data_IF_096686426063
#
_entry.id   IF_096686426063
#
_cell.length_a   1.000
_cell.length_b   1.000
_cell.length_c   1.000
_cell.angle_alpha   90.00
_cell.angle_beta   90.00
_cell.angle_gamma   90.00
#
_symmetry.space_group_name_H-M   'P 1'
#
loop_
_entity.id
_entity.type
_entity.pdbx_description
1 polymer ?
#
# COMPACT_ATOMS: atom_id res chain seq x y z
N UNK A 1 -47.14 -52.56 -35.19
CA UNK A 1 -46.16 -52.04 -36.52
C UNK A 1 -45.88 -50.39 -36.56
N UNK A 2 -44.72 -50.29 -36.21
CA UNK A 2 -44.11 -49.59 -37.24
C UNK A 2 -44.63 -47.98 -37.38
N UNK A 3 -44.47 -46.96 -36.47
CA UNK A 3 -43.73 -45.35 -37.49
C UNK A 3 -43.20 -44.40 -36.92
N UNK A 4 -42.47 -44.22 -36.19
CA UNK A 4 -42.16 -42.61 -35.62
C UNK A 4 -42.28 -41.57 -36.79
N UNK A 5 -42.96 -40.49 -35.83
CA UNK A 5 -43.21 -39.42 -36.76
C UNK A 5 -41.55 -38.39 -36.04
N UNK A 6 -41.09 -38.32 -36.84
CA UNK A 6 -39.77 -36.84 -36.65
C UNK A 6 -40.82 -35.88 -36.92
N UNK A 7 -40.88 -34.44 -36.39
CA UNK A 7 -40.43 -33.51 -35.88
C UNK A 7 -39.54 -32.94 -36.14
N UNK A 8 -39.22 -32.17 -37.36
CA UNK A 8 -37.99 -31.33 -37.55
C UNK A 8 -38.69 -30.03 -37.23
N UNK A 9 -37.57 -29.10 -35.96
CA UNK A 9 -37.80 -28.06 -36.11
C UNK A 9 -36.53 -27.60 -36.41
N UNK A 10 -37.22 -26.72 -37.13
CA UNK A 10 -36.24 -25.51 -37.91
C UNK A 10 -34.76 -24.84 -36.97
N UNK A 11 -33.61 -24.48 -36.86
CA UNK A 11 -33.01 -23.46 -36.38
C UNK A 11 -32.85 -22.50 -37.25
N UNK A 12 -33.45 -21.15 -36.77
CA UNK A 12 -33.15 -20.21 -36.87
C UNK A 12 -32.29 -19.30 -35.93
N UNK A 13 -31.49 -18.90 -36.57
CA UNK A 13 -30.48 -17.82 -36.12
C UNK A 13 -30.81 -16.77 -35.75
N UNK A 14 -29.47 -16.53 -34.54
CA UNK A 14 -29.26 -15.42 -34.62
C UNK A 14 -29.65 -14.04 -33.55
N UNK A 15 -29.52 -14.57 -32.07
CA UNK A 15 -29.74 -13.24 -31.18
C UNK A 15 -28.60 -12.58 -31.32
N UNK A 16 -28.34 -11.44 -32.02
CA UNK A 16 -27.56 -10.19 -31.98
C UNK A 16 -27.68 -9.96 -30.27
N UNK A 17 -27.24 -10.22 -28.67
CA UNK A 17 -26.94 -9.15 -28.01
C UNK A 17 -26.04 -8.12 -28.69
N UNK A 18 -26.97 -7.09 -28.97
CA UNK A 18 -26.22 -5.56 -28.75
C UNK A 18 -25.47 -5.40 -27.48
N UNK A 19 -23.67 -5.30 -27.26
CA UNK A 19 -22.99 -5.03 -26.59
C UNK A 19 -23.33 -3.32 -26.65
N UNK A 20 -23.79 -3.46 -25.27
CA UNK A 20 -24.17 -1.38 -25.03
C UNK A 20 -22.98 -0.82 -25.07
N UNK A 21 -23.39 0.06 -25.69
CA UNK A 21 -22.23 1.03 -26.45
C UNK A 21 -21.36 1.37 -25.15
N UNK A 22 -19.65 1.00 -24.89
CA UNK A 22 -19.15 1.71 -23.68
C UNK A 22 -19.34 3.01 -23.98
N UNK A 23 -19.74 3.42 -22.45
CA UNK A 23 -19.97 4.90 -22.39
C UNK A 23 -18.06 5.63 -22.64
N UNK A 24 -18.79 6.90 -23.06
CA UNK A 24 -17.26 7.53 -23.76
C UNK A 24 -15.72 7.79 -22.60
N UNK A 25 -14.92 7.42 -22.97
CA UNK A 25 -13.79 7.14 -22.49
C UNK A 25 -13.36 8.55 -21.59
N UNK A 26 -12.87 8.48 -20.41
CA UNK A 26 -13.06 9.58 -19.60
C UNK A 26 -11.55 10.12 -20.03
N UNK A 27 -11.37 11.20 -20.29
CA UNK A 27 -10.25 11.92 -20.41
C UNK A 27 -8.77 11.30 -19.55
N UNK A 28 -8.82 10.55 -18.75
CA UNK A 28 -7.88 9.82 -18.15
C UNK A 28 -7.89 8.53 -18.79
N UNK A 29 -8.88 8.13 -19.30
CA UNK A 29 -9.28 6.28 -19.99
C UNK A 29 -8.30 6.84 -21.51
N UNK A 30 -8.70 8.41 -21.79
CA UNK A 30 -8.41 8.01 -23.01
C UNK A 30 -6.57 8.47 -23.19
N UNK A 31 -6.32 9.28 -22.47
CA UNK A 31 -4.50 9.13 -22.17
C UNK A 31 -3.90 8.49 -21.85
N UNK A 32 -5.07 6.68 -20.70
CA UNK A 32 -3.68 5.93 -20.55
C UNK A 32 -3.89 5.18 -22.21
N UNK A 33 -5.09 4.94 -22.89
CA UNK A 33 -5.07 4.03 -23.77
C UNK A 33 -4.03 4.52 -24.64
N UNK A 34 -3.61 6.01 -25.28
CA UNK A 34 -2.73 7.00 -25.81
C UNK A 34 -1.13 6.55 -25.44
N UNK A 35 -1.09 6.77 -24.27
CA UNK A 35 0.15 5.69 -23.46
C UNK A 35 0.60 4.57 -23.36
N UNK A 36 -0.33 3.44 -23.71
CA UNK A 36 -0.36 2.03 -23.82
C UNK A 36 -0.24 1.50 -25.73
N UNK A 37 -0.39 2.74 -26.54
CA UNK A 37 -0.39 2.39 -27.79
C UNK A 37 1.46 2.61 -27.99
N UNK A 38 1.64 2.91 -27.77
CA UNK A 38 3.37 3.85 -27.82
C UNK A 38 4.01 3.20 -26.76
N UNK A 39 3.97 2.59 -25.38
CA UNK A 39 4.66 1.26 -24.40
C UNK A 39 5.57 0.55 -25.20
N UNK A 40 5.06 -0.31 -26.05
CA UNK A 40 5.69 -1.36 -26.65
C UNK A 40 7.44 -0.51 -27.44
N UNK A 41 7.24 0.81 -28.35
CA UNK A 41 8.24 1.60 -28.95
C UNK A 41 8.87 2.41 -27.89
N UNK A 42 8.13 3.46 -26.68
CA UNK A 42 8.89 3.50 -26.16
C UNK A 42 9.12 4.04 -24.87
N UNK A 43 8.64 2.36 -24.11
CA UNK A 43 8.96 2.40 -22.74
C UNK A 43 9.30 0.49 -22.65
N UNK A 44 10.60 0.43 -23.31
CA UNK A 44 10.93 -0.73 -23.02
C UNK A 44 12.85 -0.93 -22.98
N UNK A 45 13.02 -1.48 -22.08
CA UNK A 45 14.51 -1.31 -21.70
C UNK A 45 15.49 -2.26 -22.83
N UNK A 46 16.78 -1.39 -23.02
CA UNK A 46 17.07 -0.28 -22.44
C UNK A 46 16.69 0.98 -23.01
N UNK A 47 16.05 0.90 -23.89
CA UNK A 47 15.15 2.10 -24.88
C UNK A 47 13.77 2.69 -24.43
N UNK A 48 13.71 3.98 -22.74
CA UNK A 48 12.63 4.42 -22.21
C UNK A 48 12.62 5.88 -22.63
N UNK A 49 11.72 6.49 -23.53
CA UNK A 49 11.62 7.73 -24.06
C UNK A 49 11.19 8.38 -22.76
N UNK A 50 12.34 9.59 -22.87
CA UNK A 50 12.23 10.55 -21.51
C UNK A 50 10.67 10.97 -21.71
N UNK A 51 9.70 11.67 -23.10
CA UNK A 51 8.58 12.38 -23.26
C UNK A 51 7.60 10.99 -22.77
N UNK A 52 7.83 9.53 -22.76
CA UNK A 52 6.63 8.82 -22.48
C UNK A 52 6.87 8.78 -20.43
N UNK A 53 7.87 8.89 -19.91
CA UNK A 53 7.74 8.78 -18.15
C UNK A 53 7.55 10.69 -17.86
N UNK A 54 7.59 11.17 -19.09
CA UNK A 54 7.03 12.90 -18.60
C UNK A 54 5.45 12.60 -18.62
N UNK A 55 5.21 12.02 -20.01
CA UNK A 55 3.24 12.08 -20.20
C UNK A 55 2.79 10.77 -18.85
N UNK A 56 3.22 9.86 -18.55
CA UNK A 56 3.12 8.86 -17.76
C UNK A 56 2.73 10.14 -16.32
N UNK A 57 4.06 10.43 -15.41
CA UNK A 57 4.07 11.84 -14.52
C UNK A 57 3.26 12.89 -14.56
N UNK A 58 2.88 13.49 -16.01
CA UNK A 58 1.89 14.25 -16.26
C UNK A 58 0.27 13.47 -15.42
N UNK A 59 -0.31 12.10 -16.61
CA UNK A 59 -1.25 12.03 -16.06
C UNK A 59 -1.03 11.48 -14.69
N UNK A 60 -1.04 10.81 -13.66
CA UNK A 60 -0.40 10.56 -12.83
C UNK A 60 -1.11 11.95 -11.52
N UNK A 61 -0.03 13.41 -11.99
CA UNK A 61 -0.37 14.39 -11.22
C UNK A 61 -1.40 14.86 -11.99
N UNK A 62 -2.05 15.04 -12.63
CA UNK A 62 -3.36 15.94 -12.95
C UNK A 62 -4.33 15.38 -12.26
N UNK A 63 -4.20 14.45 -11.54
CA UNK A 63 -5.14 14.10 -10.81
C UNK A 63 -6.77 13.73 -11.01
N UNK A 64 -6.89 13.38 -12.41
CA UNK A 64 -7.87 12.14 -13.11
C UNK A 64 -7.87 11.02 -13.06
N UNK A 65 -7.13 9.90 -12.35
CA UNK A 65 -7.26 8.72 -12.38
C UNK A 65 -7.96 8.28 -10.96
N UNK A 66 -9.18 7.80 -11.10
CA UNK A 66 -10.80 7.37 -10.52
C UNK A 66 -10.69 5.97 -10.07
N UNK A 67 -10.60 5.21 -10.61
CA UNK A 67 -10.56 3.88 -10.60
C UNK A 67 -9.21 2.77 -9.95
N UNK A 68 -9.66 2.04 -9.85
CA UNK A 68 -8.60 1.22 -9.30
C UNK A 68 -8.06 0.28 -10.79
N UNK A 69 -8.60 -0.02 -11.83
CA UNK A 69 -8.39 -0.09 -12.90
C UNK A 69 -7.43 0.64 -13.68
N UNK A 70 -7.76 2.33 -13.70
CA UNK A 70 -7.02 2.85 -14.18
C UNK A 70 -5.69 3.21 -13.36
N UNK A 71 -5.83 3.39 -12.37
CA UNK A 71 -4.39 2.81 -11.34
C UNK A 71 -3.54 1.78 -11.86
N UNK A 72 -4.31 0.58 -12.00
CA UNK A 72 -3.34 -0.57 -12.14
C UNK A 72 -3.11 -0.32 -13.54
N UNK A 73 -3.23 -0.05 -14.46
CA UNK A 73 -2.69 0.24 -16.11
C UNK A 73 -1.97 0.98 -16.09
N UNK A 74 -1.93 2.69 -15.27
CA UNK A 74 -0.97 3.47 -14.98
C UNK A 74 0.49 2.44 -14.09
N UNK A 75 0.00 2.15 -13.22
CA UNK A 75 1.49 0.96 -13.07
C UNK A 75 2.30 -0.07 -13.87
N UNK A 76 1.43 -0.49 -14.30
CA UNK A 76 1.71 -1.26 -15.71
C UNK A 76 2.53 -0.61 -16.55
N UNK A 77 2.73 0.91 -16.73
CA UNK A 77 3.17 1.42 -17.35
C UNK A 77 4.21 2.47 -16.94
N UNK A 78 4.80 2.33 -15.94
CA UNK A 78 5.51 2.67 -14.89
C UNK A 78 7.04 1.91 -16.06
N UNK A 79 8.22 2.53 -15.61
CA UNK A 79 9.50 1.57 -16.44
C UNK A 79 9.88 0.79 -15.38
N UNK A 80 10.02 -0.59 -16.43
CA UNK A 80 11.05 -1.94 -15.89
C UNK A 80 12.35 -1.48 -15.88
N UNK A 81 12.57 -1.22 -14.23
CA UNK A 81 14.20 -1.41 -14.02
C UNK A 81 14.96 -0.11 -14.08
N UNK A 82 14.56 1.55 -13.40
CA UNK A 82 15.71 2.52 -14.17
C UNK A 82 15.98 3.16 -12.68
N UNK A 83 15.13 3.11 -11.77
CA UNK A 83 15.91 3.68 -10.69
C UNK A 83 14.70 3.31 -9.38
N UNK A 84 14.87 4.11 -7.90
CA UNK A 84 14.04 4.31 -7.06
C UNK A 84 12.86 4.53 -7.32
N UNK A 85 12.77 5.69 -7.78
CA UNK A 85 12.20 6.52 -8.42
C UNK A 85 10.79 6.33 -8.90
N UNK A 86 10.75 5.29 -10.06
CA UNK A 86 9.92 4.77 -10.99
C UNK A 86 9.78 3.35 -10.10
N UNK A 87 10.14 2.29 -9.70
CA UNK A 87 9.87 1.47 -8.74
C UNK A 87 9.30 2.06 -7.58
N UNK A 88 9.26 3.06 -6.78
CA UNK A 88 8.42 3.77 -5.87
C UNK A 88 7.00 4.05 -6.68
N UNK A 89 6.77 4.73 -7.89
CA UNK A 89 5.88 5.25 -8.64
C UNK A 89 4.98 3.97 -9.08
N UNK A 90 5.30 2.60 -9.26
CA UNK A 90 4.97 1.32 -9.74
C UNK A 90 4.17 1.05 -8.78
N UNK A 91 4.80 1.08 -7.55
CA UNK A 91 4.03 0.38 -5.87
C UNK A 91 3.23 1.56 -5.05
N UNK A 92 3.29 2.72 -5.52
CA UNK A 92 2.16 3.57 -5.30
C UNK A 92 1.13 3.37 -5.80
N UNK A 93 0.98 3.66 -7.34
CA UNK A 93 -0.03 3.31 -7.83
C UNK A 93 -0.66 1.81 -8.15
N UNK A 94 0.20 0.83 -7.57
CA UNK A 94 -0.44 -0.29 -7.16
C UNK A 94 -1.24 -0.55 -5.77
N UNK A 95 -0.31 -0.07 -4.93
CA UNK A 95 -1.04 0.11 -3.45
C UNK A 95 -2.64 0.91 -4.02
N UNK A 96 -2.51 2.19 -4.52
CA UNK A 96 -4.03 2.75 -5.37
C UNK A 96 -5.02 1.93 -5.84
N UNK A 97 -4.39 1.35 -6.64
CA UNK A 97 -5.25 0.21 -7.37
C UNK A 97 -6.04 -0.96 -6.30
N UNK A 98 -4.85 -1.62 -5.78
CA UNK A 98 -5.66 -2.51 -4.47
C UNK A 98 -6.59 -1.69 -3.58
N UNK A 99 -5.90 -0.25 -2.76
CA UNK A 99 -7.15 0.32 -1.72
C UNK A 99 -8.01 0.69 -2.52
N UNK A 100 -8.73 0.68 -3.93
CA UNK A 100 -9.49 1.02 -5.32
C UNK A 100 -10.33 -0.36 -5.62
N UNK A 101 -10.17 -1.80 -4.71
CA UNK A 101 -10.55 -3.11 -4.57
C UNK A 101 -10.44 -3.61 -6.14
N UNK A 102 -9.21 -3.21 -6.49
CA UNK A 102 -8.72 -3.79 -8.15
C UNK A 102 -7.88 -5.21 -7.69
N UNK A 103 -8.85 -6.20 -7.47
CA UNK A 103 -8.23 -7.81 -7.29
C UNK A 103 -6.96 -8.19 -8.30
N UNK A 104 -6.99 -8.30 -9.44
CA UNK A 104 -5.83 -8.29 -10.16
C UNK A 104 -4.73 -6.96 -9.63
N UNK A 105 -4.78 -6.70 -9.33
CA UNK A 105 -3.36 -5.50 -7.94
C UNK A 105 -2.91 -6.45 -7.43
N UNK A 106 -3.69 -7.19 -6.26
CA UNK A 106 -3.40 -7.80 -5.46
C UNK A 106 -2.42 -8.93 -5.45
N UNK A 107 -2.66 -9.58 -6.57
CA UNK A 107 -1.79 -10.84 -7.21
C UNK A 107 -0.35 -10.17 -7.19
N UNK A 108 -0.12 -9.08 -7.94
CA UNK A 108 1.10 -8.52 -8.31
C UNK A 108 1.74 -7.36 -7.16
N UNK A 109 1.50 -7.43 -5.99
CA UNK A 109 2.20 -6.77 -4.99
C UNK A 109 3.27 -7.18 -4.07
N UNK A 110 3.25 -8.68 -3.96
CA UNK A 110 4.12 -9.71 -3.85
C UNK A 110 5.14 -8.72 -4.51
N UNK A 111 5.40 -8.80 -5.63
CA UNK A 111 5.99 -8.33 -6.86
C UNK A 111 6.82 -7.20 -6.72
N UNK A 112 5.78 -6.13 -6.86
CA UNK A 112 5.91 -4.34 -6.69
C UNK A 112 6.61 -4.19 -5.65
N UNK A 113 6.50 -4.75 -4.37
CA UNK A 113 7.26 -5.21 -3.24
C UNK A 113 8.47 -5.09 -2.82
N UNK A 114 9.17 -6.70 -3.45
CA UNK A 114 10.29 -7.06 -3.92
C UNK A 114 11.17 -6.19 -4.84
N UNK A 115 10.91 -5.52 -5.20
CA UNK A 115 11.29 -4.74 -6.48
C UNK A 115 11.79 -3.37 -5.49
N UNK A 116 10.35 -2.39 -5.01
CA UNK A 116 11.20 -1.49 -4.33
C UNK A 116 12.03 -1.97 -3.06
N UNK A 117 11.99 -3.13 -2.07
CA UNK A 117 13.14 -3.62 -1.46
C UNK A 117 14.62 -3.57 -2.01
N UNK A 118 14.53 -4.38 -3.10
CA UNK A 118 15.82 -4.45 -3.77
C UNK A 118 16.56 -2.68 -4.03
N UNK A 119 15.11 -1.59 -4.68
CA UNK A 119 15.60 -0.64 -4.87
C UNK A 119 16.34 0.12 -3.78
N UNK A 120 15.83 0.19 -2.88
CA UNK A 120 15.94 0.61 -1.21
C UNK A 120 17.66 -0.42 -0.64
N UNK A 121 18.03 -1.13 -1.67
CA UNK A 121 19.13 -1.64 -0.82
C UNK A 121 19.20 -2.74 0.13
N UNK A 122 17.34 -3.40 0.04
CA UNK A 122 16.97 -4.48 0.88
C UNK A 122 16.82 -6.03 0.33
N UNK A 123 16.92 -7.02 1.18
CA UNK A 123 17.08 -8.33 1.04
C UNK A 123 15.21 -8.31 0.26
N UNK A 124 14.68 -9.72 -0.77
CA UNK A 124 14.15 -10.11 -0.98
C UNK A 124 12.72 -10.05 0.19
N UNK A 125 11.44 -9.79 0.17
CA UNK A 125 10.74 -10.27 1.22
C UNK A 125 9.87 -11.26 0.53
N UNK A 126 9.63 -11.58 -0.40
CA UNK A 126 7.98 -12.45 -1.12
C UNK A 126 9.12 -13.71 -1.66
N UNK A 127 9.93 -13.20 -2.94
CA UNK A 127 10.88 -14.09 -3.80
C UNK A 127 10.00 -14.26 -4.95
N UNK A 128 8.89 -13.05 -4.97
CA UNK A 128 7.94 -13.46 -6.30
C UNK A 128 8.65 -13.61 -7.48
N UNK A 129 9.53 -13.68 -8.13
CA UNK A 129 9.86 -13.88 -9.50
C UNK A 129 10.78 -14.75 -9.40
N UNK A 130 11.33 -15.94 -8.12
CA UNK A 130 12.22 -16.79 -7.97
C UNK A 130 13.40 -16.46 -7.91
N UNK A 131 13.92 -14.85 -7.67
CA UNK A 131 15.11 -14.63 -8.17
C UNK A 131 16.06 -15.05 -7.62
N UNK A 132 15.71 -14.96 -5.36
CA UNK A 132 16.62 -15.85 -4.99
C UNK A 132 17.04 -17.09 -4.65
N UNK A 133 15.97 -17.69 -5.22
CA UNK A 133 16.22 -19.40 -5.79
C UNK A 133 16.87 -19.37 -7.21
N UNK A 134 16.78 -18.86 -7.85
CA UNK A 134 17.60 -19.28 -9.06
C UNK A 134 19.13 -18.49 -9.30
N UNK A 135 19.33 -17.60 -8.31
CA UNK A 135 20.97 -17.33 -8.22
C UNK A 135 21.04 -16.95 -6.43
N UNK A 136 21.33 -17.99 -6.35
CA UNK A 136 21.53 -18.54 -4.73
C UNK A 136 22.61 -17.67 -4.08
N UNK A 137 23.82 -17.72 -5.08
CA UNK A 137 24.73 -16.85 -4.97
C UNK A 137 25.18 -15.36 -4.94
N UNK A 138 24.20 -15.05 -5.66
CA UNK A 138 24.04 -13.26 -5.72
C UNK A 138 23.28 -12.57 -4.57
N UNK A 139 23.98 -11.82 -3.59
CA UNK A 139 23.62 -11.39 -2.55
C UNK A 139 22.60 -10.26 -2.76
N UNK A 140 22.48 -9.48 -4.12
CA UNK A 140 21.67 -8.36 -4.91
C UNK A 140 20.41 -9.22 -4.24
N UNK A 141 19.82 -10.59 -4.72
CA UNK A 141 18.73 -11.26 -4.42
C UNK A 141 18.95 -11.72 -3.78
N UNK A 142 19.60 -11.28 -2.33
CA UNK A 142 18.92 -12.14 -1.26
C UNK A 142 17.96 -12.33 -0.66
N UNK A 143 17.17 -13.02 0.48
CA UNK A 143 15.71 -12.94 0.76
C UNK A 143 15.76 -13.15 2.23
N UNK A 144 15.25 -11.94 2.86
CA UNK A 144 14.67 -11.92 4.26
C UNK A 144 13.57 -12.21 3.83
N UNK A 145 12.50 -13.60 4.07
CA UNK A 145 11.26 -13.55 3.68
C UNK A 145 10.52 -12.85 4.79
N UNK A 146 9.35 -12.31 4.81
CA UNK A 146 8.06 -12.09 5.31
C UNK A 146 7.91 -13.21 6.14
N UNK A 147 7.31 -12.86 7.37
CA UNK A 147 6.40 -14.20 8.53
C UNK A 147 5.73 -14.79 7.41
N UNK A 148 5.59 -15.82 8.14
CA UNK A 148 4.67 -16.82 7.46
C UNK A 148 3.16 -16.27 7.14
N UNK A 149 2.74 -15.57 8.04
CA UNK A 149 1.15 -15.00 8.28
C UNK A 149 0.92 -13.88 7.29
N UNK A 150 2.07 -12.99 7.59
CA UNK A 150 1.85 -12.00 6.35
C UNK A 150 1.95 -12.85 4.79
N UNK A 151 3.28 -13.67 4.44
CA UNK A 151 3.03 -13.93 2.96
C UNK A 151 2.02 -14.56 2.82
N UNK A 152 1.45 -15.54 4.00
CA UNK A 152 -0.15 -16.54 3.32
C UNK A 152 -0.96 -15.14 2.71
N UNK A 153 -1.12 -13.94 3.69
CA UNK A 153 -2.40 -13.14 3.39
C UNK A 153 -2.26 -12.80 1.70
N UNK A 154 -0.67 -12.39 1.67
CA UNK A 154 -0.12 -11.24 0.65
C UNK A 154 -0.04 -12.15 -0.87
N UNK A 155 0.08 -13.64 -0.85
CA UNK A 155 0.23 -14.53 -1.68
C UNK A 155 -1.43 -14.79 -2.00
N UNK A 156 -1.99 -15.04 -1.50
CA UNK A 156 -3.57 -15.62 -1.58
C UNK A 156 -4.45 -14.53 -0.59
N UNK A 157 -4.99 -13.68 -0.86
CA UNK A 157 -5.92 -12.91 -0.61
C UNK A 157 -7.23 -13.30 -0.32
N UNK A 158 -7.73 -13.64 -1.49
CA UNK A 158 -9.19 -14.30 -1.31
C UNK A 158 -9.05 -15.43 -0.35
N UNK A 159 -8.50 -16.43 -0.01
CA UNK A 159 -8.32 -17.62 0.93
C UNK A 159 -8.09 -16.49 2.12
N UNK A 160 -7.25 -15.99 2.41
CA UNK A 160 -7.04 -15.48 3.87
C UNK A 160 -8.34 -14.61 4.15
N UNK A 161 -8.90 -13.73 3.18
CA UNK A 161 -10.24 -13.36 3.48
C UNK A 161 -11.40 -14.04 3.82
N UNK A 162 -11.17 -15.31 3.06
CA UNK A 162 -12.57 -16.43 3.75
C UNK A 162 -11.58 -17.07 5.50
N UNK A 163 -10.97 -17.04 5.36
CA UNK A 163 -10.74 -17.35 6.63
C UNK A 163 -10.47 -16.80 7.83
N UNK A 164 -10.53 -15.34 7.24
CA UNK A 164 -10.38 -14.34 8.55
C UNK A 164 -12.00 -14.54 8.92
N UNK A 165 -12.63 -14.42 8.34
CA UNK A 165 -14.52 -14.65 8.27
C UNK A 165 -14.92 -15.40 9.61
N UNK A 166 -14.13 -16.53 9.56
CA UNK A 166 -14.21 -17.85 10.34
C UNK A 166 -13.68 -17.84 11.78
N UNK A 167 -12.54 -16.62 12.49
CA UNK A 167 -11.87 -16.62 13.22
C UNK A 167 -12.15 -15.56 14.14
N UNK A 168 -11.98 -15.67 15.30
CA UNK A 168 -12.19 -14.64 16.22
C UNK A 168 -10.55 -13.40 16.36
N UNK A 169 -10.64 -12.10 16.79
CA UNK A 169 -9.79 -11.43 16.93
C UNK A 169 -8.53 -12.16 18.03
N UNK A 170 -7.06 -11.47 17.93
CA UNK A 170 -6.30 -12.08 18.97
C UNK A 170 -6.48 -10.86 20.41
N UNK A 171 -7.00 -11.94 21.14
CA UNK A 171 -7.50 -10.76 22.51
C UNK A 171 -6.28 -10.39 22.90
N UNK A 172 -4.61 -10.71 22.90
CA UNK A 172 -3.79 -10.26 23.65
C UNK A 172 -3.28 -9.03 22.75
N UNK A 173 -3.51 -9.00 21.33
CA UNK A 173 -3.06 -8.21 20.20
C UNK A 173 -4.03 -6.76 20.74
N UNK A 174 -5.04 -7.20 21.09
CA UNK A 174 -5.93 -6.49 21.41
C UNK A 174 -5.66 -5.14 22.82
N UNK A 175 -5.37 -6.16 23.57
CA UNK A 175 -4.67 -5.55 24.96
C UNK A 175 -3.73 -4.64 24.91
N UNK A 176 -2.74 -5.39 24.05
CA UNK A 176 -1.40 -4.65 23.63
C UNK A 176 -1.39 -3.25 22.73
N UNK A 177 -2.63 -2.87 21.81
CA UNK A 177 -3.20 -1.98 21.36
C UNK A 177 -3.60 -1.23 22.38
N UNK A 178 -4.39 -1.60 23.22
CA UNK A 178 -5.34 -0.94 24.11
C UNK A 178 -4.22 -0.23 25.49
N UNK A 179 -3.49 -1.06 25.88
CA UNK A 179 -2.32 -0.18 26.20
C UNK A 179 -1.14 0.76 25.60
N UNK A 180 -0.72 0.42 24.30
CA UNK A 180 -0.29 1.58 23.63
C UNK A 180 -1.37 2.65 23.16
N UNK A 181 -2.03 2.71 22.83
CA UNK A 181 -3.46 3.73 22.84
C UNK A 181 -3.60 4.82 23.88
N UNK A 182 -3.61 3.95 24.71
CA UNK A 182 -3.86 4.77 26.49
C UNK A 182 -2.73 5.43 27.21
N UNK A 183 -1.04 4.87 26.60
CA UNK A 183 -0.09 5.67 27.18
C UNK A 183 -0.21 7.30 26.13
N UNK A 184 -0.71 7.34 25.59
CA UNK A 184 -1.00 8.92 24.53
C UNK A 184 -1.79 9.47 24.23
N UNK A 185 -2.71 9.28 25.65
CA UNK A 185 -4.27 9.73 25.18
C UNK A 185 -3.86 11.21 25.91
N UNK A 186 -2.62 12.23 26.28
CA UNK A 186 -2.34 13.22 26.77
C UNK A 186 -0.81 13.19 26.47
N UNK A 187 -0.11 12.52 25.34
CA UNK A 187 1.19 12.68 24.79
C UNK A 187 1.85 13.98 24.63
N UNK A 188 1.07 14.84 23.89
CA UNK A 188 1.32 16.62 24.44
C UNK A 188 1.96 17.10 25.07
N UNK A 189 2.12 16.74 26.69
CA UNK A 189 1.80 17.19 27.95
C UNK A 189 2.77 16.28 28.81
N UNK A 190 3.71 15.02 28.20
CA UNK A 190 4.50 14.34 28.73
C UNK A 190 5.89 14.92 29.09
N UNK A 191 6.40 14.59 29.47
CA UNK A 191 7.64 15.51 30.57
C UNK A 191 8.80 14.68 29.49
N UNK A 192 9.94 14.84 29.11
CA UNK A 192 10.88 14.12 28.69
C UNK A 192 11.02 12.86 29.67
N UNK A 193 10.97 12.62 30.48
CA UNK A 193 11.41 11.59 31.26
C UNK A 193 10.14 10.26 31.22
N UNK A 194 8.58 10.90 30.79
CA UNK A 194 7.74 10.08 30.52
C UNK A 194 7.66 10.10 28.87
N UNK A 195 7.92 10.72 28.32
CA UNK A 195 8.62 10.20 26.79
C UNK A 195 9.51 9.28 26.86
N UNK A 196 10.30 9.30 27.88
CA UNK A 196 11.95 8.13 27.80
C UNK A 196 10.77 6.42 27.83
N UNK A 197 10.37 6.89 28.88
CA UNK A 197 9.43 5.21 29.45
C UNK A 197 8.54 4.96 28.62
N UNK A 198 8.01 5.97 27.77
CA UNK A 198 7.06 5.41 26.79
C UNK A 198 7.90 4.66 25.68
N UNK A 199 8.52 5.35 25.43
CA UNK A 199 9.76 5.04 24.34
C UNK A 199 10.17 3.64 24.50
N UNK A 200 10.43 3.15 26.02
CA UNK A 200 10.90 1.89 26.32
C UNK A 200 9.77 0.70 26.32
N UNK A 201 8.24 1.28 27.04
CA UNK A 201 7.35 0.44 26.67
C UNK A 201 6.75 0.20 25.48
N UNK A 202 7.28 0.94 24.63
CA UNK A 202 6.81 0.73 23.22
C UNK A 202 8.27 -0.51 22.50
N UNK A 203 9.10 0.01 22.43
CA UNK A 203 9.64 -1.27 22.75
C UNK A 203 9.38 -2.64 23.34
N UNK A 204 8.68 -3.21 24.06
CA UNK A 204 8.12 -3.97 24.96
C UNK A 204 7.04 -4.51 23.91
N UNK A 205 6.01 -3.87 23.89
CA UNK A 205 5.06 -3.85 22.88
C UNK A 205 5.33 -4.47 21.73
N UNK A 206 6.68 -3.42 20.92
CA UNK A 206 7.17 -4.17 19.42
C UNK A 206 7.73 -5.51 19.82
N UNK A 207 8.57 -5.96 20.95
CA UNK A 207 9.50 -7.11 20.75
C UNK A 207 7.85 -8.43 21.15
N UNK A 208 6.68 -8.18 21.99
CA UNK A 208 5.93 -9.11 21.81
C UNK A 208 5.10 -9.83 20.47
N UNK A 209 4.05 -7.95 19.85
CA UNK A 209 4.00 -8.53 18.04
C UNK A 209 4.73 -9.20 17.60
N UNK A 210 6.09 -8.50 17.66
CA UNK A 210 7.05 -9.73 16.88
C UNK A 210 7.18 -10.99 16.74
N UNK A 211 7.13 -11.48 17.93
CA UNK A 211 6.92 -12.70 18.88
C UNK A 211 5.47 -13.07 18.01
N UNK A 212 4.49 -12.91 18.33
CA UNK A 212 3.03 -13.32 18.02
C UNK A 212 2.50 -13.21 16.60
N UNK A 213 3.92 -12.45 15.44
CA UNK A 213 3.76 -12.29 14.59
C UNK A 213 4.29 -13.84 13.90
N UNK A 214 5.52 -13.39 14.51
CA UNK A 214 6.15 -14.97 14.46
C UNK A 214 5.74 -16.19 14.36
N UNK A 215 5.05 -16.52 15.64
CA UNK A 215 4.05 -18.03 15.90
C UNK A 215 3.03 -17.40 15.14
N UNK A 216 2.58 -16.68 14.21
CA UNK A 216 1.65 -17.27 13.60
C UNK A 216 -0.20 -16.78 14.40
N UNK A 217 0.27 -15.63 15.56
CA UNK A 217 -0.79 -15.13 15.92
C UNK A 217 -1.96 -14.26 15.67
N UNK A 218 -1.65 -13.83 14.28
CA UNK A 218 -2.93 -12.96 13.63
C UNK A 218 -3.16 -13.96 12.58
N UNK A 219 -4.79 -12.82 12.83
CA UNK A 219 -6.02 -13.89 11.89
C UNK A 219 -6.89 -12.90 10.71
N UNK A 220 -7.56 -11.77 11.83
CA UNK A 220 -8.60 -11.10 11.53
C UNK A 220 -7.84 -9.35 10.69
N UNK A 221 -8.23 -8.97 10.07
CA UNK A 221 -7.81 -7.53 9.34
C UNK A 221 -7.82 -6.74 10.47
N UNK A 222 -8.72 -6.73 11.54
CA UNK A 222 -8.35 -5.91 12.90
C UNK A 222 -6.87 -6.63 13.61
N UNK A 223 -6.46 -7.92 14.05
CA UNK A 223 -5.18 -8.45 14.29
C UNK A 223 -3.80 -7.82 13.39
N UNK A 224 -3.77 -7.19 12.19
CA UNK A 224 -2.81 -7.06 11.25
C UNK A 224 -2.77 -5.25 11.73
N UNK A 225 -3.94 -5.08 11.62
CA UNK A 225 -4.39 -3.35 11.99
C UNK A 225 -3.89 -2.81 13.51
N UNK A 226 -4.25 -3.36 14.36
CA UNK A 226 -3.64 -3.44 15.66
C UNK A 226 -1.93 -3.54 15.61
N UNK A 227 -1.85 -4.89 14.96
CA UNK A 227 -0.04 -5.04 15.46
C UNK A 227 0.30 -4.13 14.69
N UNK A 228 0.15 -3.25 13.43
CA UNK A 228 1.00 -2.50 12.42
C UNK A 228 0.84 -0.91 12.83
N UNK A 229 -0.48 -0.65 13.82
CA UNK A 229 -0.65 0.75 14.86
C UNK A 229 0.54 0.80 15.97
N UNK A 230 0.91 -0.52 16.64
CA UNK A 230 1.91 -0.72 17.42
C UNK A 230 3.45 -0.46 16.71
N UNK A 231 3.72 -1.22 15.85
CA UNK A 231 4.60 -1.68 15.07
C UNK A 231 5.05 -0.39 14.47
N UNK A 232 4.23 0.44 14.07
CA UNK A 232 4.92 1.84 13.53
C UNK A 232 5.36 2.98 14.18
N UNK A 233 5.23 2.27 15.66
CA UNK A 233 6.04 3.20 16.56
C UNK A 233 7.45 2.19 17.10
N UNK A 234 7.94 1.71 16.39
CA UNK A 234 8.86 1.18 16.53
C UNK A 234 10.35 1.81 15.95
N UNK A 235 11.48 1.39 16.23
CA UNK A 235 12.55 2.46 15.78
C UNK A 235 13.30 1.62 14.66
N UNK A 236 13.33 1.94 13.63
CA UNK A 236 14.99 2.04 12.45
C UNK A 236 13.88 1.21 11.16
N UNK A 237 14.38 0.83 9.92
CA UNK A 237 13.27 0.63 8.97
C UNK A 237 13.38 -0.83 8.86
N UNK A 238 13.47 -1.77 9.64
CA UNK A 238 13.26 -3.20 9.58
C UNK A 238 11.75 -3.13 10.65
N UNK A 239 11.49 -2.56 11.83
CA UNK A 239 10.46 -2.39 12.52
C UNK A 239 9.21 -1.53 11.30
N UNK A 240 9.63 -0.88 10.72
CA UNK A 240 8.47 0.33 9.84
C UNK A 240 8.35 -0.69 8.88
N UNK A 241 9.07 -1.20 8.03
CA UNK A 241 8.70 -2.23 7.31
C UNK A 241 8.15 -3.26 7.59
N UNK A 242 8.21 -3.79 9.04
CA UNK A 242 7.09 -4.88 9.40
C UNK A 242 5.74 -3.96 9.85
N UNK A 243 5.82 -2.94 9.93
CA UNK A 243 4.50 -2.35 10.45
C UNK A 243 3.49 -1.89 8.83
N UNK A 244 4.38 -1.72 7.85
CA UNK A 244 3.48 -1.46 6.60
C UNK A 244 3.75 -3.25 6.33
N UNK A 245 3.73 -3.51 6.20
CA UNK A 245 3.79 -5.03 5.68
C UNK A 245 2.89 -5.63 6.44
N UNK A 246 2.69 -5.51 7.55
CA UNK A 246 0.79 -6.23 8.58
C UNK A 246 -0.14 -4.49 8.44
N UNK A 247 0.09 -3.61 7.97
CA UNK A 247 -0.86 -2.41 7.23
C UNK A 247 -1.33 -2.83 6.10
N UNK A 248 -0.65 -3.49 5.20
CA UNK A 248 -1.28 -4.00 3.75
C UNK A 248 -1.86 -5.40 3.93
N UNK A 249 -1.53 -5.88 4.90
CA UNK A 249 -2.27 -7.25 5.15
C UNK A 249 -3.74 -6.64 5.70
N UNK A 250 -3.83 -6.22 7.09
CA UNK A 250 -4.81 -5.54 7.14
C UNK A 250 -6.08 -4.75 5.70
N UNK A 251 -5.15 -4.02 5.05
CA UNK A 251 -5.65 -3.61 3.96
C UNK A 251 -6.74 -5.07 2.79
N UNK A 252 -5.57 -5.30 2.65
CA UNK A 252 -5.90 -7.07 1.85
C UNK A 252 -7.46 -7.96 2.63
N UNK A 253 -7.11 -7.78 3.82
CA UNK A 253 -8.21 -8.30 4.65
C UNK A 253 -9.66 -7.93 4.70
N UNK A 254 -9.53 -6.54 3.82
CA UNK A 254 -10.73 -5.94 3.95
C UNK A 254 -10.55 -4.40 4.85
N UNK A 255 -9.76 -3.92 5.88
CA UNK A 255 -9.93 -3.06 6.40
C UNK A 255 -9.63 -1.61 5.63
N UNK A 256 -11.05 -1.31 5.42
CA UNK A 256 -10.86 0.49 4.60
C UNK A 256 -10.66 1.11 5.34
N UNK A 257 -10.30 1.38 6.36
CA UNK A 257 -10.31 2.59 7.45
C UNK A 257 -9.04 2.57 7.64
N UNK A 258 -8.86 2.39 9.40
CA UNK A 258 -7.41 1.75 9.64
C UNK A 258 -6.37 1.14 8.95
N UNK A 259 -6.48 0.43 8.36
CA UNK A 259 -5.89 -0.03 7.24
C UNK A 259 -4.98 0.39 6.46
N UNK A 260 -6.04 0.87 5.46
CA UNK A 260 -5.96 2.34 4.55
C UNK A 260 -4.60 3.65 5.11
N UNK A 261 -5.06 3.78 5.79
CA UNK A 261 -4.55 5.01 6.47
C UNK A 261 -2.90 4.48 6.75
N UNK A 262 -2.92 3.32 7.94
CA UNK A 262 -1.99 2.81 7.86
C UNK A 262 -0.64 2.38 7.16
N UNK A 263 -1.21 2.15 5.77
CA UNK A 263 -0.55 1.39 4.98
C UNK A 263 0.57 2.76 4.46
N UNK A 264 -0.18 4.27 4.10
CA UNK A 264 0.29 5.71 4.07
C UNK A 264 1.36 5.77 4.94
N UNK A 265 0.84 5.84 6.20
CA UNK A 265 1.85 6.18 7.63
C UNK A 265 2.64 5.43 8.06
N UNK A 266 2.62 3.84 7.76
CA UNK A 266 3.88 3.09 7.55
C UNK A 266 5.06 3.32 6.61
N UNK A 267 4.78 3.55 5.67
CA UNK A 267 5.40 3.84 4.03
C UNK A 267 6.23 5.11 4.41
N UNK A 268 5.62 6.03 4.92
CA UNK A 268 6.00 7.59 5.02
C UNK A 268 7.48 7.39 5.84
N UNK A 269 6.73 6.39 7.57
CA UNK A 269 8.12 6.48 8.41
C UNK A 269 9.38 5.35 7.88
N UNK A 270 8.71 4.58 7.07
CA UNK A 270 9.85 3.57 6.28
C UNK A 270 11.06 4.52 5.67
N UNK A 271 9.82 5.24 4.18
CA UNK A 271 10.87 6.02 4.04
C UNK A 271 11.70 7.09 4.61
N UNK A 272 11.60 7.64 5.16
CA UNK A 272 11.84 8.63 6.11
C UNK A 272 13.09 7.95 6.91
N UNK A 273 13.02 7.40 7.52
CA UNK A 273 14.31 6.20 8.30
C UNK A 273 15.17 5.66 7.36
N UNK A 274 14.99 5.84 6.04
CA UNK A 274 16.53 5.97 5.15
C UNK A 274 16.54 6.93 4.12
N UNK A 275 16.35 7.93 4.86
CA UNK A 275 16.30 9.67 4.61
C UNK A 275 15.70 9.84 3.15
N UNK A 276 14.70 9.19 2.65
CA UNK A 276 13.84 9.72 1.56
C UNK A 276 12.74 10.36 2.25
N UNK A 277 11.89 11.22 1.18
CA UNK A 277 10.94 12.14 1.43
C UNK A 277 9.72 11.61 1.46
N UNK A 278 8.98 11.76 2.46
CA UNK A 278 7.66 10.97 2.85
C UNK A 278 7.03 11.37 1.38
N UNK A 279 5.69 10.57 1.42
CA UNK A 279 4.98 10.91 -0.03
C UNK A 279 3.68 11.24 -0.07
N UNK A 280 3.05 10.33 1.25
CA UNK A 280 1.37 10.55 1.29
C UNK A 280 1.43 12.00 2.11
N UNK A 281 2.38 12.32 3.13
CA UNK A 281 2.14 13.48 3.83
C UNK A 281 1.69 13.53 5.32
N UNK A 282 2.47 11.85 6.27
CA UNK A 282 1.60 11.75 7.38
C UNK A 282 2.30 11.84 8.54
N UNK A 283 3.75 12.33 7.94
CA UNK A 283 4.74 12.49 9.20
C UNK A 283 4.74 14.45 9.00
N UNK A 284 5.15 14.77 10.57
CA UNK A 284 5.38 16.21 10.75
C UNK A 284 6.48 16.37 12.25
N UNK A 285 7.09 17.45 11.96
CA UNK A 285 7.91 17.67 13.23
C UNK A 285 6.70 18.84 14.27
N UNK A 286 7.16 18.47 15.37
CA UNK A 286 6.66 19.32 16.11
C UNK A 286 7.96 20.23 16.77
N UNK A 287 8.20 21.33 17.01
CA UNK A 287 9.61 22.25 17.75
C UNK A 287 9.26 21.74 19.10
N UNK A 288 10.64 21.99 19.77
CA UNK A 288 10.48 22.21 21.26
C UNK A 288 10.73 22.89 22.23
N UNK A 289 10.25 24.01 20.92
CA UNK A 289 9.83 25.77 21.41
C UNK A 289 8.26 25.64 21.69
N UNK A 290 8.17 26.13 23.25
CA UNK A 290 6.79 26.57 23.39
C UNK A 290 6.01 26.95 22.69
N UNK A 291 4.89 27.13 22.28
CA UNK A 291 4.03 27.37 21.94
C UNK A 291 3.85 27.59 20.09
N UNK A 292 4.79 26.31 20.09
CA UNK A 292 5.57 26.60 18.23
C UNK A 292 4.28 25.40 17.77
N UNK A 293 3.72 25.41 16.45
CA UNK A 293 2.80 25.10 15.80
C UNK A 293 3.51 23.79 14.95
N UNK A 294 3.09 22.21 14.95
CA UNK A 294 3.38 21.50 14.34
C UNK A 294 3.40 21.98 13.10
N UNK A 295 4.20 21.14 12.60
CA UNK A 295 4.63 21.22 10.84
C UNK A 295 4.87 20.01 10.30
N UNK A 296 4.18 19.96 8.87
CA UNK A 296 4.34 19.46 7.85
C UNK A 296 5.65 19.01 7.62
N UNK A 297 6.13 17.73 7.81
CA UNK A 297 7.97 17.31 6.82
C UNK A 297 7.75 17.63 5.43
N UNK A 298 8.56 17.68 4.81
CA UNK A 298 8.83 18.08 3.30
C UNK A 298 7.90 16.52 2.77
N UNK A 299 7.28 17.26 1.67
CA UNK A 299 6.47 15.83 0.54
C UNK A 299 7.13 15.75 -0.67
N UNK A 300 7.99 15.04 -1.00
CA UNK A 300 7.88 14.63 -2.87
C UNK A 300 6.79 14.70 -3.33
N UNK A 301 6.27 15.94 -3.76
CA UNK A 301 4.59 15.71 -4.73
C UNK A 301 5.06 14.98 -6.33
N UNK A 302 6.21 14.70 -6.67
CA UNK A 302 6.39 14.25 -7.96
C UNK A 302 6.15 13.05 -8.32
N UNK A 303 5.30 12.90 -9.43
CA UNK A 303 4.60 11.47 -9.77
C UNK A 303 3.55 10.99 -8.82
N UNK A 304 3.19 12.01 -7.66
CA UNK A 304 1.99 11.17 -6.86
C UNK A 304 0.51 12.20 -6.85
N UNK A 305 -0.83 11.73 -6.96
CA UNK A 305 -1.89 12.45 -6.72
C UNK A 305 -2.55 12.64 -5.65
N UNK A 306 -3.62 13.27 -5.31
CA UNK A 306 -4.73 13.31 -4.20
C UNK A 306 -5.50 12.43 -4.27
N UNK A 307 -5.63 11.43 -5.10
CA UNK A 307 -6.62 10.72 -5.50
C UNK A 307 -5.97 8.92 -4.91
N UNK A 308 -4.77 8.95 -4.63
CA UNK A 308 -3.63 7.79 -4.27
C UNK A 308 -3.76 8.21 -2.82
N UNK A 309 -2.98 9.57 -2.09
CA UNK A 309 -3.82 9.90 -0.95
C UNK A 309 -5.03 9.79 -0.24
N UNK A 310 -6.21 9.85 -0.93
CA UNK A 310 -7.65 9.92 -0.29
C UNK A 310 -7.69 8.16 -0.75
N UNK A 311 -7.37 7.23 -2.14
CA UNK A 311 -7.51 6.04 -1.56
C UNK A 311 -6.92 5.54 -0.55
N UNK A 312 -6.26 5.87 -0.11
CA UNK A 312 -5.31 5.29 1.40
C UNK A 312 -5.90 6.24 2.51
N UNK A 313 -6.94 7.02 2.66
CA UNK A 313 -7.66 7.61 3.90
C UNK A 313 -7.03 8.81 4.24
N UNK A 314 -5.79 9.40 3.24
CA UNK A 314 -5.22 10.42 3.93
C UNK A 314 -6.23 11.46 3.12
N UNK A 315 -6.39 12.70 3.75
CA UNK A 315 -6.62 13.57 3.32
C UNK A 315 -5.50 14.46 1.81
N UNK A 316 -6.42 15.17 1.27
CA UNK A 316 -5.79 16.27 -0.20
C UNK A 316 -4.26 16.91 0.89
N UNK A 317 -3.46 16.83 0.07
CA UNK A 317 -1.89 17.17 0.79
C UNK A 317 -1.90 18.93 1.08
N UNK A 318 -3.62 19.68 0.41
CA UNK A 318 -3.72 21.11 0.81
C UNK A 318 -4.19 20.88 1.90
N UNK A 319 -5.33 20.17 1.99
CA UNK A 319 -5.89 19.93 3.68
C UNK A 319 -5.13 19.99 4.91
N UNK A 320 -4.22 18.95 4.41
CA UNK A 320 -3.09 18.30 5.42
C UNK A 320 -2.30 19.36 5.57
N UNK A 321 -2.15 20.72 4.87
CA UNK A 321 -1.29 21.53 5.55
C UNK A 321 -1.99 22.47 5.60
N UNK A 322 -3.61 22.42 5.84
CA UNK A 322 -4.04 23.42 6.38
C UNK A 322 -4.09 22.78 7.66
N UNK A 323 -4.95 21.28 8.23
CA UNK A 323 -4.90 20.32 9.56
C UNK A 323 -3.61 21.21 10.14
N UNK A 324 -2.17 20.94 9.76
CA UNK A 324 -0.92 20.95 11.00
C UNK A 324 -1.44 22.23 11.30
N UNK A 325 -1.43 23.34 10.39
CA UNK A 325 -1.39 24.83 11.02
C UNK A 325 -2.86 25.57 11.70
N UNK A 326 -3.70 24.61 11.69
CA UNK A 326 -4.77 24.78 12.71
C UNK A 326 -5.43 24.22 13.65
N UNK A 327 -4.25 22.92 14.28
CA UNK A 327 -4.18 22.24 15.56
C UNK A 327 -4.06 23.60 16.41
N UNK A 328 -4.88 24.20 16.68
CA UNK A 328 -5.39 25.26 18.08
C UNK A 328 -5.08 24.08 19.14
N UNK A 329 -4.64 23.89 20.12
CA UNK A 329 -4.60 23.40 21.40
C UNK A 329 -6.68 23.38 21.87
N UNK A 330 -7.37 22.51 21.75
CA UNK A 330 -8.17 22.25 22.07
C UNK A 330 -8.74 23.04 23.60
N UNK A 331 -9.24 24.45 23.42
CA UNK A 331 -9.39 25.19 24.50
C UNK A 331 -10.31 23.70 25.43
N UNK A 332 -10.20 24.27 26.81
CA UNK A 332 -10.42 23.33 27.67
C UNK A 332 -11.85 22.27 27.95
#
# INVERSE_FOLDING_TARGET
MKALIRWGLAIASGTLFGRAAEPPATPAAAALAALEARAAAENTYPNIAESFQCDLVRLVESNTLSSGEEFYRAARLAPPLTGFREVRVEYELMLTAVAKDHLPAEATLPAAWDSLQQALGRPLRFDAWQLSARNPDNEQFSLEAAPKVIRGVWQNPAIAREAAKKTEDNAEVKAIVDADQAARGNWSKLSQDELLKMAEQDQQRNKRIRAIVSEGGLHTAEDFARAALVMQHSSGFAGYRLAHELAISAMLLGDRKMGRWLVAATYDRMLNSVGHVQRFGTQGRRTLVHGSQPVLDEVDERGICDGERQALGCPTLAEKRANFATRRAKTP
#
